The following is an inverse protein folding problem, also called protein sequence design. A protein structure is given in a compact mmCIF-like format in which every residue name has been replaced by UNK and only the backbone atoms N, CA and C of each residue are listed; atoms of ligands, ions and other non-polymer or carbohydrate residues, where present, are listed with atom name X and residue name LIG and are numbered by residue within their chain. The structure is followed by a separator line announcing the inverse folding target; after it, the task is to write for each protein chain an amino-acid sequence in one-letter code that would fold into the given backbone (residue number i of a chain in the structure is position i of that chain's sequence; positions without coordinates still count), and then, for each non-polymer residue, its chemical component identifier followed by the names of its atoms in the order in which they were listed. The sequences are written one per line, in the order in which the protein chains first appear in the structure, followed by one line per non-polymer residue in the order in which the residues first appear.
data_IF_541572411540
#
_entry.id   IF_541572411540
#
_cell.length_a   1.000
_cell.length_b   1.000
_cell.length_c   1.000
_cell.angle_alpha   90.00
_cell.angle_beta   90.00
_cell.angle_gamma   90.00
#
_symmetry.space_group_name_H-M   'P 1'
#
loop_
_entity.id
_entity.type
_entity.pdbx_description
1 polymer ?
#
# COMPACT_ATOMS: atom_id res chain seq x y z
N UNK A 1 -15.50 23.16 15.74
CA UNK A 1 -14.32 22.79 15.19
C UNK A 1 -14.03 23.65 13.72
N UNK A 2 -12.53 24.37 14.48
CA UNK A 2 -12.22 25.15 13.82
C UNK A 2 -11.42 24.59 12.47
N UNK A 3 -11.60 24.42 11.20
CA UNK A 3 -11.24 23.73 10.07
C UNK A 3 -10.59 24.81 10.05
N UNK A 4 -8.82 24.85 9.87
CA UNK A 4 -8.31 25.78 9.67
C UNK A 4 -8.09 25.65 8.13
N UNK A 5 -8.08 26.54 7.15
CA UNK A 5 -7.94 26.66 5.70
C UNK A 5 -6.33 26.35 5.55
N UNK A 6 -5.76 25.67 5.88
CA UNK A 6 -4.18 25.11 5.81
C UNK A 6 -3.97 24.14 6.62
N UNK A 7 -4.92 23.28 6.35
CA UNK A 7 -4.47 21.98 6.49
C UNK A 7 -3.12 21.26 5.83
N UNK A 8 -1.74 21.63 6.71
CA UNK A 8 -0.23 21.23 6.06
C UNK A 8 -0.29 20.20 5.73
N UNK A 9 -0.79 18.99 6.36
CA UNK A 9 -0.64 17.50 5.86
C UNK A 9 -1.77 16.80 5.08
N UNK A 10 -2.89 18.02 4.87
CA UNK A 10 -3.64 17.52 3.60
C UNK A 10 -3.42 16.72 3.02
N UNK A 11 -2.77 16.59 1.79
CA UNK A 11 -2.13 15.82 0.63
C UNK A 11 -1.68 14.45 1.45
N UNK A 12 -1.15 14.46 2.32
CA UNK A 12 -0.22 13.80 2.92
C UNK A 12 -1.40 12.50 3.31
N UNK A 13 -2.58 13.63 3.93
CA UNK A 13 -3.71 12.66 3.92
C UNK A 13 -4.68 12.00 3.20
N UNK A 14 -4.49 12.47 2.01
CA UNK A 14 -5.43 12.18 0.92
C UNK A 14 -4.37 11.15 0.55
N UNK A 15 -3.38 11.13 -0.18
CA UNK A 15 -2.33 9.90 0.10
C UNK A 15 -2.39 8.59 0.76
N UNK A 16 -2.50 8.83 2.09
CA UNK A 16 -2.86 7.51 2.96
C UNK A 16 -3.88 7.24 3.06
N UNK A 17 -5.09 7.39 3.02
CA UNK A 17 -6.28 6.96 2.73
C UNK A 17 -6.21 6.53 1.51
N UNK A 18 -5.86 6.71 0.39
CA UNK A 18 -6.01 6.72 -1.28
C UNK A 18 -5.37 5.42 -0.96
N UNK A 19 -4.13 4.96 -0.40
CA UNK A 19 -3.09 3.71 -0.27
C UNK A 19 -3.81 2.69 0.66
N UNK A 20 -4.05 3.38 1.96
CA UNK A 20 -4.44 2.35 3.16
C UNK A 20 -5.97 1.82 2.20
N UNK A 21 -6.77 2.37 1.90
CA UNK A 21 -7.72 1.96 1.34
C UNK A 21 -7.82 1.12 0.07
N UNK A 22 -6.87 1.50 -0.82
CA UNK A 22 -7.03 0.65 -2.37
C UNK A 22 -5.89 -0.53 -1.93
N UNK A 23 -4.55 -0.58 -1.39
CA UNK A 23 -3.20 -1.35 -1.30
C UNK A 23 -3.47 -2.03 -0.22
N UNK A 24 -3.67 -1.34 0.43
CA UNK A 24 -4.25 -2.04 2.37
C UNK A 24 -5.08 -2.98 2.30
N UNK A 25 -6.57 -2.25 2.74
CA UNK A 25 -7.55 -2.37 2.66
C UNK A 25 -8.31 -3.56 1.50
N UNK A 26 -8.44 -2.92 0.33
CA UNK A 26 -9.00 -3.62 -0.99
C UNK A 26 -8.20 -5.28 -1.53
N UNK A 27 -7.05 -4.18 -1.69
CA UNK A 27 -6.40 -5.56 -1.92
C UNK A 27 -6.00 -6.77 -0.68
N UNK A 28 -5.59 -6.37 0.56
CA UNK A 28 -5.38 -7.59 1.68
C UNK A 28 -7.24 -8.37 1.51
N UNK A 29 -8.57 -7.79 1.40
CA UNK A 29 -9.13 -8.60 1.62
C UNK A 29 -9.60 -9.13 0.46
N UNK A 30 -9.27 -8.82 -0.79
CA UNK A 30 -9.23 -9.49 -1.90
C UNK A 30 -8.57 -10.99 -1.78
N UNK A 31 -7.41 -10.28 -1.61
CA UNK A 31 -6.52 -11.48 -0.77
C UNK A 31 -6.15 -12.81 0.08
N UNK A 32 -7.31 -12.38 0.87
CA UNK A 32 -8.00 -12.96 1.63
C UNK A 32 -9.44 -13.91 1.73
N UNK A 33 -9.89 -13.17 0.67
CA UNK A 33 -11.24 -13.66 0.91
C UNK A 33 -11.65 -14.62 -0.80
N UNK A 34 -10.49 -14.10 -2.17
CA UNK A 34 -10.93 -14.69 -3.14
C UNK A 34 -10.48 -16.59 -3.36
N UNK A 35 -11.25 -17.16 -3.90
CA UNK A 35 -11.41 -17.90 -3.97
C UNK A 35 -10.06 -18.92 -4.86
N UNK A 36 -9.07 -20.01 -4.73
CA UNK A 36 -7.94 -20.33 -5.95
C UNK A 36 -9.02 -20.10 -7.31
N UNK A 37 -9.88 -20.62 -7.62
CA UNK A 37 -10.21 -20.45 -9.33
C UNK A 37 -10.30 -18.85 -9.83
N UNK A 38 -10.55 -17.78 -8.74
CA UNK A 38 -10.29 -16.61 -8.96
C UNK A 38 -8.83 -16.09 -9.17
N UNK A 39 -8.20 -16.51 -8.01
CA UNK A 39 -6.46 -16.43 -8.40
C UNK A 39 -6.09 -16.58 -9.37
N UNK A 40 -6.54 -18.12 -9.71
CA UNK A 40 -6.05 -18.53 -10.66
C UNK A 40 -6.34 -17.87 -12.30
N UNK A 41 -7.44 -17.37 -12.36
CA UNK A 41 -8.46 -16.42 -13.60
C UNK A 41 -7.47 -15.08 -13.80
N UNK A 42 -6.60 -14.51 -12.45
CA UNK A 42 -5.52 -13.21 -12.54
C UNK A 42 -4.64 -14.01 -12.77
N UNK A 43 -4.15 -14.76 -12.92
CA UNK A 43 -2.94 -15.32 -13.14
C UNK A 43 -1.86 -15.39 -11.85
N UNK A 44 -2.83 -15.01 -10.74
CA UNK A 44 -1.95 -14.76 -9.46
C UNK A 44 -1.45 -15.89 -8.43
N UNK A 45 -2.06 -17.42 -9.16
CA UNK A 45 -2.18 -18.56 -8.92
C UNK A 45 -1.64 -19.67 -9.65
N UNK A 46 -0.44 -20.80 -9.27
CA UNK A 46 0.03 -21.83 -10.31
C UNK A 46 -0.11 -22.85 -9.81
N UNK A 47 -0.07 -22.85 -8.05
CA UNK A 47 -0.30 -24.32 -7.51
C UNK A 47 0.54 -23.92 -6.00
N UNK A 48 0.17 -24.84 -5.09
CA UNK A 48 0.99 -24.71 -4.01
C UNK A 48 -0.31 -24.16 -3.18
N UNK A 49 0.58 -24.18 -1.93
CA UNK A 49 -0.78 -23.76 -0.32
C UNK A 49 -0.50 -22.25 -0.44
N UNK A 50 -2.22 -22.01 -0.33
CA UNK A 50 -2.60 -20.28 -0.25
C UNK A 50 -2.14 -19.59 0.97
N UNK A 51 -1.69 -20.25 2.31
CA UNK A 51 -1.54 -19.74 3.44
C UNK A 51 -0.64 -18.25 3.22
N UNK A 52 0.46 -18.80 2.44
CA UNK A 52 1.48 -17.46 2.35
C UNK A 52 0.43 -16.35 1.78
N UNK A 53 -0.22 -16.33 0.92
CA UNK A 53 -0.88 -15.09 -0.02
C UNK A 53 -2.16 -14.67 1.33
N UNK A 54 -2.52 -15.35 1.63
CA UNK A 54 -3.43 -15.09 2.84
C UNK A 54 -3.33 -14.14 3.77
N UNK A 55 -1.78 -14.74 4.66
CA UNK A 55 -1.22 -14.35 5.36
C UNK A 55 -0.29 -12.61 4.85
N UNK A 56 -0.10 -13.04 3.63
CA UNK A 56 0.23 -11.43 3.14
C UNK A 56 -1.12 -10.76 2.52
N UNK A 57 -2.17 -10.59 3.00
CA UNK A 57 -3.68 -9.88 3.09
C UNK A 57 -4.12 -9.81 3.53
N UNK A 58 -3.95 -10.30 5.05
CA UNK A 58 -3.88 -10.24 6.44
C UNK A 58 -2.90 -8.87 6.46
N UNK A 59 -1.35 -8.97 6.65
CA UNK A 59 -0.62 -8.33 6.63
C UNK A 59 -1.23 -6.47 6.38
N UNK A 60 -1.13 -6.78 4.72
CA UNK A 60 -1.72 -5.67 4.03
C UNK A 60 -2.99 -5.43 4.75
N UNK A 61 -4.13 -5.92 4.88
CA UNK A 61 -5.38 -4.99 5.74
C UNK A 61 -4.69 -4.40 6.92
N UNK A 62 -4.07 -4.87 7.32
CA UNK A 62 -3.80 -4.36 9.06
C UNK A 62 -3.03 -2.80 8.93
N UNK A 63 -1.97 -3.38 7.79
CA UNK A 63 -1.39 -1.88 6.71
C UNK A 63 -2.20 -0.82 6.76
N UNK A 64 -3.19 -1.38 6.09
CA UNK A 64 -4.17 -0.29 5.27
C UNK A 64 -5.21 0.34 6.76
N UNK A 65 -5.53 -0.48 7.26
CA UNK A 65 -6.13 0.21 9.03
C UNK A 65 -5.40 1.24 9.74
N UNK A 66 -4.09 0.61 9.61
CA UNK A 66 -3.03 1.44 10.50
C UNK A 66 -2.58 2.89 9.45
N UNK A 67 -2.75 3.16 8.11
CA UNK A 67 -2.35 4.14 7.48
C UNK A 67 -3.51 4.91 7.62
N UNK A 68 -4.91 4.40 7.31
CA UNK A 68 -6.31 4.92 7.78
C UNK A 68 -6.39 5.66 9.10
N UNK A 69 -5.70 5.13 9.79
CA UNK A 69 -5.99 5.03 11.33
C UNK A 69 -4.51 6.80 11.90
N UNK A 70 -3.52 6.31 11.10
CA UNK A 70 -2.73 7.53 11.00
C UNK A 70 -2.97 8.77 9.96
N UNK A 71 -4.13 8.54 9.00
CA UNK A 71 -4.40 9.68 8.31
C UNK A 71 -5.45 10.36 9.01
N UNK A 72 -6.07 9.69 10.24
CA UNK A 72 -7.44 10.27 11.03
C UNK A 72 -6.60 11.38 12.44
N UNK A 73 -5.10 10.95 12.30
CA UNK A 73 -4.62 11.83 13.60
C UNK A 73 -4.52 13.31 13.16
N UNK A 74 -4.41 13.63 14.99
CA UNK A 74 -4.56 15.62 14.29
C UNK A 74 -2.46 16.07 13.43
N UNK A 75 -2.03 15.20 14.72
CA UNK A 75 -0.50 15.52 14.53
C UNK A 75 -0.05 14.20 13.60
N UNK A 76 0.45 14.36 12.69
CA UNK A 76 1.50 13.01 12.06
C UNK A 76 2.93 13.27 12.86
N UNK A 77 3.78 12.83 13.39
CA UNK A 77 5.03 12.76 13.74
C UNK A 77 5.81 12.08 12.92
N UNK A 78 7.55 11.98 13.13
CA UNK A 78 8.33 11.20 12.27
C UNK A 78 8.02 10.01 13.03
N UNK A 79 7.81 9.24 14.30
CA UNK A 79 7.62 8.10 14.23
C UNK A 79 6.52 7.34 13.63
N UNK A 80 5.57 8.31 13.14
CA UNK A 80 4.66 7.69 11.68
C UNK A 80 4.91 8.07 10.17
N UNK A 81 5.73 8.35 10.40
CA UNK A 81 6.31 8.70 8.55
C UNK A 81 7.31 8.48 8.62
N UNK A 82 7.94 7.64 9.11
CA UNK A 82 9.19 6.53 8.87
C UNK A 82 8.14 5.30 8.33
N UNK A 83 7.45 4.52 9.21
CA UNK A 83 6.87 3.97 9.23
C UNK A 83 6.02 3.43 7.67
N UNK A 84 5.84 4.59 7.05
CA UNK A 84 4.51 4.73 6.52
C UNK A 84 5.95 4.20 5.06
N UNK A 85 6.65 5.45 5.42
CA UNK A 85 8.01 5.17 4.04
C UNK A 85 8.37 3.79 4.02
N UNK A 86 8.70 3.31 4.86
CA UNK A 86 9.50 2.11 4.98
C UNK A 86 8.61 0.87 4.71
N UNK A 87 7.09 1.06 4.87
CA UNK A 87 5.84 0.10 4.98
C UNK A 87 5.90 0.21 2.72
N UNK A 88 5.65 1.36 2.35
CA UNK A 88 5.63 1.37 0.84
C UNK A 88 7.23 1.22 0.34
N UNK A 89 8.00 1.57 0.53
CA UNK A 89 9.01 1.11 -0.05
C UNK A 89 9.59 -0.80 -0.09
N UNK A 90 9.25 -0.87 0.83
CA UNK A 90 9.33 -2.96 1.41
C UNK A 90 8.35 -2.92 -0.17
N UNK A 91 6.98 -2.89 0.15
CA UNK A 91 6.14 -3.17 -0.99
C UNK A 91 6.60 -3.11 -2.43
N UNK A 92 6.79 -1.66 -2.69
CA UNK A 92 7.49 -1.51 -3.78
C UNK A 92 8.79 -2.32 -4.38
N UNK A 93 9.74 -2.50 -3.43
CA UNK A 93 10.65 -3.37 -3.69
C UNK A 93 10.42 -4.98 -4.06
N UNK A 94 9.30 -5.78 -3.07
CA UNK A 94 8.94 -6.78 -3.45
C UNK A 94 8.36 -7.03 -4.70
N UNK A 95 7.37 -5.87 -5.46
CA UNK A 95 6.36 -5.92 -6.56
C UNK A 95 8.35 -5.65 -7.55
N UNK A 96 8.94 -4.69 -7.21
CA UNK A 96 9.95 -4.88 -8.15
C UNK A 96 10.97 -5.74 -8.61
N UNK A 97 11.21 -6.53 -7.30
CA UNK A 97 12.21 -7.79 -7.19
C UNK A 97 11.62 -9.01 -7.92
N UNK A 98 10.12 -9.29 -7.70
CA UNK A 98 9.15 -10.69 -8.42
C UNK A 98 8.82 -9.95 -9.93
N UNK A 99 8.79 -8.84 -10.59
CA UNK A 99 9.08 -8.53 -11.67
C UNK A 99 10.06 -8.83 -12.48
N UNK A 100 10.99 -8.58 -11.73
CA UNK A 100 12.44 -8.90 -12.18
C UNK A 100 12.85 -10.67 -12.06
N UNK A 101 12.15 -11.17 -10.96
CA UNK A 101 12.41 -12.87 -11.31
C UNK A 101 11.00 -13.18 -12.24
N UNK A 102 10.15 -12.70 -13.01
CA UNK A 102 9.42 -12.75 -14.12
C UNK A 102 7.85 -13.39 -13.45
N UNK A 103 8.17 -13.70 -12.47
CA UNK A 103 7.22 -13.97 -11.54
C UNK A 103 5.42 -13.66 -12.04
N UNK A 104 5.81 -12.47 -12.38
CA UNK A 104 4.55 -11.97 -13.10
C UNK A 104 4.09 -12.16 -14.31
N UNK A 105 5.02 -12.96 -15.29
CA UNK A 105 4.57 -13.31 -16.46
C UNK A 105 3.37 -14.16 -16.95
N UNK A 106 2.83 -14.80 -16.02
CA UNK A 106 1.24 -15.20 -16.17
C UNK A 106 0.19 -14.21 -15.63
N UNK A 107 0.54 -13.25 -15.14
CA UNK A 107 -0.79 -12.33 -15.32
C UNK A 107 -1.46 -11.98 -16.55
N UNK A 108 -2.87 -12.04 -16.18
CA UNK A 108 -3.39 -11.21 -17.32
C UNK A 108 -3.24 -9.56 -17.64
N UNK A 109 -3.74 -9.21 -18.88
CA UNK A 109 -3.47 -8.10 -18.95
C UNK A 109 -3.87 -7.12 -17.92
N UNK A 110 -5.05 -7.34 -17.53
CA UNK A 110 -6.01 -6.30 -16.19
C UNK A 110 -5.43 -6.75 -15.09
N UNK A 111 -4.33 -8.42 -14.75
CA UNK A 111 -3.99 -7.99 -13.66
C UNK A 111 -2.33 -7.22 -13.72
N UNK A 112 -1.60 -7.00 -14.79
CA UNK A 112 -0.63 -5.86 -15.09
C UNK A 112 -0.59 -4.89 -14.79
N UNK A 113 -2.06 -4.40 -14.85
CA UNK A 113 -2.65 -2.72 -14.86
C UNK A 113 -2.36 -2.61 -13.33
N UNK A 114 -3.36 -3.30 -13.10
CA UNK A 114 -3.58 -3.57 -11.05
C UNK A 114 -2.36 -3.07 -10.69
N UNK A 115 -1.30 -4.34 -11.17
CA UNK A 115 -0.43 -4.24 -10.59
C UNK A 115 0.64 -2.83 -10.65
N UNK A 116 0.79 -2.24 -11.68
CA UNK A 116 1.28 -0.73 -11.98
C UNK A 116 0.75 0.17 -11.46
N UNK A 117 -0.49 -0.15 -10.88
CA UNK A 117 -1.53 1.19 -10.28
C UNK A 117 -0.92 0.79 -9.05
N UNK A 118 -0.99 -0.44 -8.44
CA UNK A 118 -0.59 -0.63 -7.09
C UNK A 118 0.96 -0.21 -6.46
N UNK A 119 1.86 -0.41 -7.73
CA UNK A 119 3.42 -0.41 -7.36
C UNK A 119 3.50 1.85 -7.81
N UNK A 120 2.74 2.38 -8.38
CA UNK A 120 2.87 3.36 -8.43
C UNK A 120 2.48 4.49 -7.55
N UNK A 121 0.88 3.90 -6.33
CA UNK A 121 0.35 4.07 -5.34
C UNK A 121 1.24 3.74 -4.20
N UNK A 122 2.40 2.74 -4.09
CA UNK A 122 3.22 2.85 -3.13
C UNK A 122 4.19 3.90 -3.11
N UNK A 123 4.85 4.01 -4.13
CA UNK A 123 5.65 5.30 -4.75
C UNK A 123 4.90 6.74 -4.45
N UNK A 124 3.78 6.75 -4.52
CA UNK A 124 3.26 8.07 -4.05
C UNK A 124 3.74 8.10 -2.34
N UNK A 125 2.91 6.49 -1.65
CA UNK A 125 3.16 6.68 -0.28
C UNK A 125 4.79 6.77 0.09
N UNK A 126 5.40 6.49 -0.80
CA UNK A 126 6.82 6.75 -0.14
C UNK A 126 7.67 8.36 -0.66
N UNK A 127 6.93 8.99 -1.71
CA UNK A 127 7.20 10.37 -2.01
C UNK A 127 6.26 11.08 -1.04
N UNK A 128 5.16 11.57 -0.78
CA UNK A 128 4.31 12.10 -0.08
C UNK A 128 4.84 12.60 0.82
N UNK A 129 5.65 11.82 2.03
CA UNK A 129 5.87 12.21 3.62
C UNK A 129 7.20 12.88 3.28
N UNK A 130 8.34 13.11 2.23
CA UNK A 130 9.46 13.35 2.13
C UNK A 130 9.44 14.81 2.64
N UNK A 131 8.49 15.76 1.75
CA UNK A 131 8.51 16.97 2.15
C UNK A 131 8.42 17.51 4.08
N UNK A 132 7.62 16.46 4.26
CA UNK A 132 7.17 16.77 5.71
C UNK A 132 7.97 16.21 6.59
N UNK A 133 8.96 15.18 6.64
CA UNK A 133 10.18 14.44 6.99
C UNK A 133 10.66 15.66 7.17
N UNK A 134 11.13 16.32 6.14
CA UNK A 134 12.76 17.58 5.77
C UNK A 134 12.05 18.69 7.15
N UNK A 135 10.97 18.84 7.11
CA UNK A 135 10.08 20.13 7.53
C UNK A 135 10.49 19.43 9.63
N UNK A 136 10.16 18.71 9.59
CA UNK A 136 10.25 18.14 11.18
C UNK A 136 11.55 17.88 11.79
N UNK A 137 12.87 17.44 10.54
CA UNK A 137 14.01 17.57 10.76
C UNK A 137 14.72 18.73 11.31
N UNK A 138 13.86 19.77 10.61
CA UNK A 138 14.41 21.21 10.40
C UNK A 138 14.20 21.61 11.79
N UNK A 139 12.84 21.77 12.65
CA UNK A 139 12.60 22.08 13.88
C UNK A 139 13.42 21.49 15.14
#
# INVERSE_FOLDING_TARGET
MAYTLSDHYRPLRIALRVNGSTVGVALGLALLTLSRHALAAWGLYQGGSLWPMRLAGAALLALGLLFLLIASQPEIGLSMLVPIITANTLIALVLLVGYFQQEFAGLTIAGRILLVIIFALCLVGVLAPLPYLRAEYRR
#
